data_IF_487199521745
#
_entry.id   IF_487199521745
#
_cell.length_a   1.000
_cell.length_b   1.000
_cell.length_c   1.000
_cell.angle_alpha   90.00
_cell.angle_beta   90.00
_cell.angle_gamma   90.00
#
_symmetry.space_group_name_H-M   'P 1'
#
loop_
_entity.id
_entity.type
_entity.pdbx_description
1 polymer ?
#
# COMPACT_ATOMS: atom_id res chain seq x y z
N UNK A 1 -8.75 -6.13 34.10
CA UNK A 1 -7.95 -6.63 33.21
C UNK A 1 -8.85 -7.60 31.99
N UNK A 2 -8.98 -6.35 31.18
CA UNK A 2 -9.88 -7.50 30.18
C UNK A 2 -8.82 -6.76 28.28
N UNK A 3 -8.84 -7.52 27.57
CA UNK A 3 -8.33 -7.25 26.58
C UNK A 3 -8.73 -6.19 25.40
N UNK A 4 -8.55 -5.22 25.37
CA UNK A 4 -8.80 -4.44 24.07
C UNK A 4 -7.54 -3.36 23.89
N UNK A 5 -6.93 -4.01 23.76
CA UNK A 5 -5.31 -3.33 23.49
C UNK A 5 -4.97 -3.38 22.04
N UNK A 6 -5.19 -4.50 21.33
CA UNK A 6 -4.54 -5.09 20.62
C UNK A 6 -5.51 -5.04 18.74
N UNK A 7 -6.35 -4.18 18.74
CA UNK A 7 -7.31 -3.79 17.87
C UNK A 7 -7.14 -2.52 17.49
N UNK A 8 -6.43 -1.88 18.62
CA UNK A 8 -5.50 -0.06 18.35
C UNK A 8 -4.58 0.12 17.67
N UNK A 9 -3.67 -1.70 17.69
CA UNK A 9 -2.44 -1.18 16.79
C UNK A 9 -1.84 -0.58 15.66
N UNK A 10 -2.35 -0.55 14.87
CA UNK A 10 -2.63 -0.36 13.72
C UNK A 10 -3.11 0.89 13.17
N UNK A 11 -3.01 2.16 13.88
CA UNK A 11 -2.80 3.22 13.38
C UNK A 11 -2.42 3.61 11.65
N UNK A 12 -3.17 4.35 11.47
CA UNK A 12 -2.73 5.16 9.86
C UNK A 12 -1.34 5.56 10.10
N UNK A 13 -0.70 5.47 10.79
CA UNK A 13 0.80 6.24 10.86
C UNK A 13 1.85 4.97 10.79
N UNK A 14 1.29 3.86 11.73
CA UNK A 14 2.25 3.27 12.33
C UNK A 14 2.01 1.85 11.33
N UNK A 15 0.74 1.76 10.65
CA UNK A 15 1.10 0.93 9.10
C UNK A 15 1.81 1.41 8.30
N UNK A 16 1.15 3.15 8.34
CA UNK A 16 2.76 3.27 7.20
C UNK A 16 4.12 3.30 7.10
N UNK A 17 4.63 3.18 8.77
CA UNK A 17 5.70 3.15 8.96
C UNK A 17 5.76 1.26 8.71
N UNK A 18 4.91 0.48 9.03
CA UNK A 18 5.55 -0.95 9.04
C UNK A 18 5.56 -1.34 7.49
N UNK A 19 4.74 -0.86 6.72
CA UNK A 19 4.70 -1.15 5.21
C UNK A 19 6.53 -0.59 5.15
N UNK A 20 7.16 0.81 4.91
CA UNK A 20 8.17 1.11 4.70
C UNK A 20 9.72 0.20 5.46
N UNK A 21 8.93 0.03 6.80
CA UNK A 21 10.38 -0.96 7.40
C UNK A 21 10.47 -2.52 6.89
N UNK A 22 9.46 -3.21 6.01
CA UNK A 22 9.07 -4.16 5.98
C UNK A 22 9.74 -4.32 4.10
N UNK A 23 9.37 -2.83 3.31
CA UNK A 23 9.88 -2.84 2.12
C UNK A 23 11.29 -2.95 2.46
N UNK A 24 12.16 -2.10 3.14
CA UNK A 24 13.41 -2.14 3.44
C UNK A 24 14.11 -3.59 4.14
N UNK A 25 13.60 -3.89 5.09
CA UNK A 25 13.84 -5.32 5.73
C UNK A 25 13.82 -6.24 4.91
N UNK A 26 12.77 -6.63 3.92
CA UNK A 26 13.13 -7.76 2.82
C UNK A 26 13.18 -7.58 1.59
N UNK A 27 13.42 -6.04 1.30
CA UNK A 27 13.82 -5.45 -0.06
C UNK A 27 12.99 -5.93 -1.41
N UNK A 28 11.35 -5.66 -0.43
CA UNK A 28 10.39 -6.09 -1.73
C UNK A 28 9.30 -5.23 -2.26
N UNK A 29 8.84 -4.76 -3.25
CA UNK A 29 7.86 -3.64 -3.30
C UNK A 29 6.74 -3.49 -2.39
N UNK A 30 6.56 -2.54 -2.71
CA UNK A 30 5.04 -1.80 -1.50
C UNK A 30 4.02 -2.90 -1.58
N UNK A 31 3.84 -3.47 -2.97
CA UNK A 31 2.44 -4.39 -2.87
C UNK A 31 2.49 -5.64 -2.24
N UNK A 32 4.03 -6.26 -2.22
CA UNK A 32 4.03 -7.35 -1.51
C UNK A 32 4.71 -7.11 0.10
N UNK A 33 4.97 -5.74 0.48
CA UNK A 33 5.01 -5.72 1.85
C UNK A 33 3.55 -5.43 2.77
N UNK A 34 2.58 -5.11 1.87
CA UNK A 34 1.18 -4.73 2.73
C UNK A 34 0.46 -5.92 2.74
N UNK A 35 0.54 -7.28 1.60
CA UNK A 35 0.00 -8.28 1.89
C UNK A 35 0.82 -9.25 2.83
N UNK A 36 2.09 -9.11 3.01
CA UNK A 36 2.71 -9.60 4.00
C UNK A 36 2.56 -9.02 5.59
N UNK A 37 2.24 -7.82 5.56
CA UNK A 37 1.91 -6.96 6.94
C UNK A 37 0.50 -7.63 7.25
N UNK A 38 -0.55 -7.51 6.31
CA UNK A 38 -1.57 -8.14 6.17
C UNK A 38 -1.71 -9.68 6.79
N UNK A 39 -0.97 -10.38 6.06
CA UNK A 39 -1.24 -11.97 6.53
C UNK A 39 -0.22 -12.17 7.85
N UNK A 40 0.57 -11.06 8.49
CA UNK A 40 1.23 -11.50 9.75
C UNK A 40 0.50 -10.73 11.35
N UNK A 41 -0.42 -9.91 10.40
CA UNK A 41 -1.20 -9.45 11.76
C UNK A 41 -2.90 -9.83 11.18
N UNK A 42 -3.11 -11.06 10.58
CA UNK A 42 -4.52 -11.26 10.28
C UNK A 42 -5.28 -10.49 9.69
N UNK A 43 -5.26 -9.43 9.06
CA UNK A 43 -5.74 -8.60 8.54
C UNK A 43 -6.12 -8.49 7.09
N UNK A 44 -7.43 -8.16 7.02
CA UNK A 44 -8.09 -8.31 5.73
C UNK A 44 -7.35 -6.82 4.81
N UNK A 45 -7.13 -7.39 3.44
CA UNK A 45 -6.73 -6.36 2.19
C UNK A 45 -7.77 -4.98 2.57
N UNK A 46 -8.69 -5.48 2.26
CA UNK A 46 -9.98 -4.61 2.15
C UNK A 46 -10.00 -3.49 3.11
N UNK A 47 -9.95 -4.15 4.68
CA UNK A 47 -9.86 -3.12 6.06
C UNK A 47 -8.56 -2.03 6.09
N UNK A 48 -7.59 -2.87 5.25
CA UNK A 48 -6.56 -2.29 5.11
C UNK A 48 -6.16 -1.10 4.52
N UNK A 49 -7.23 -0.91 3.16
CA UNK A 49 -7.48 0.09 2.57
C UNK A 49 -7.88 1.66 3.23
N UNK A 50 -8.57 0.96 4.29
CA UNK A 50 -8.56 2.39 5.14
C UNK A 50 -7.59 2.72 6.00
N UNK A 51 -6.61 2.03 6.71
CA UNK A 51 -5.35 2.67 7.40
C UNK A 51 -4.20 2.54 6.55
N UNK A 52 -3.95 2.65 4.99
CA UNK A 52 -3.22 3.31 4.35
C UNK A 52 -3.17 4.52 4.05
N UNK A 53 -2.11 5.02 3.94
CA UNK A 53 -2.03 7.11 3.61
C UNK A 53 -1.88 6.85 2.68
N UNK A 54 -2.51 8.18 2.07
CA UNK A 54 -2.59 8.48 0.45
C UNK A 54 -1.07 8.44 0.24
N UNK A 55 -0.36 8.33 0.49
CA UNK A 55 1.38 9.02 0.66
C UNK A 55 1.40 7.32 0.29
N UNK A 56 1.22 6.36 1.20
CA UNK A 56 2.29 4.86 0.74
C UNK A 56 1.02 4.47 -0.84
N UNK A 57 0.03 4.80 -0.77
CA UNK A 57 -0.81 4.56 -2.16
C UNK A 57 0.08 5.27 -3.28
N UNK A 58 0.35 6.41 -3.48
CA UNK A 58 1.08 7.14 -4.62
C UNK A 58 2.76 6.65 -4.75
N UNK A 59 3.50 6.04 -2.94
CA UNK A 59 4.19 4.91 -3.82
C UNK A 59 4.03 3.74 -4.00
N UNK A 60 3.20 3.19 -3.91
CA UNK A 60 2.39 1.47 -4.58
C UNK A 60 2.16 1.85 -6.13
N UNK A 61 1.52 3.06 -6.66
CA UNK A 61 0.75 3.21 -7.61
C UNK A 61 2.19 3.70 -8.68
N UNK A 62 3.61 4.40 -8.17
CA UNK A 62 4.53 4.64 -8.89
C UNK A 62 5.50 3.18 -9.12
N UNK A 63 5.43 2.66 -8.15
CA UNK A 63 5.92 1.34 -8.18
C UNK A 63 5.54 0.34 -9.35
N UNK A 64 3.96 0.64 -9.03
CA UNK A 64 3.01 -0.55 -10.11
C UNK A 64 3.48 -0.10 -11.91
N UNK A 65 3.24 1.65 -11.80
CA UNK A 65 3.70 1.94 -12.74
C UNK A 65 5.29 1.79 -13.34
N UNK A 66 6.39 1.99 -12.39
CA UNK A 66 7.58 1.35 -13.03
C UNK A 66 8.12 0.32 -13.28
N UNK A 67 7.07 -0.79 -12.86
CA UNK A 67 6.75 -1.84 -12.70
C UNK A 67 6.15 -2.59 -14.49
N UNK A 68 5.34 -1.56 -15.00
CA UNK A 68 4.37 -1.87 -16.13
C UNK A 68 3.19 -2.80 -15.83
N UNK A 69 3.26 -2.77 -14.37
CA UNK A 69 1.92 -3.28 -14.09
C UNK A 69 0.70 -2.61 -14.59
N UNK A 70 0.54 -1.11 -14.77
CA UNK A 70 -0.43 -0.63 -14.82
C UNK A 70 -0.94 0.28 -16.40
N UNK A 71 -1.40 -0.01 -17.26
CA UNK A 71 -1.30 0.81 -18.41
C UNK A 71 -0.66 1.87 -18.15
N UNK A 72 0.36 2.38 -18.94
CA UNK A 72 0.34 3.69 -19.05
C UNK A 72 -0.47 4.26 -19.81
N UNK A 73 -0.87 5.30 -18.70
CA UNK A 73 -2.00 6.67 -18.81
C UNK A 73 -1.04 7.65 -19.94
N UNK A 74 -0.36 7.12 -21.30
CA UNK A 74 -0.15 8.23 -21.70
C UNK A 74 -1.36 8.72 -22.85
N UNK A 75 -2.23 9.47 -22.23
CA UNK A 75 -3.46 10.71 -22.79
C UNK A 75 -3.00 11.21 -23.87
N UNK A 76 -2.06 11.05 -24.71
CA UNK A 76 -1.65 11.53 -26.29
C UNK A 76 -3.09 11.98 -26.57
N UNK A 77 -4.34 13.19 -25.67
CA UNK A 77 -5.27 13.52 -26.49
C UNK A 77 -5.38 12.92 -27.99
N UNK A 78 -6.37 11.85 -28.19
CA UNK A 78 -6.80 11.50 -29.44
C UNK A 78 -7.90 11.96 -30.03
N UNK A 79 -8.20 13.50 -29.12
CA UNK A 79 -9.38 14.39 -29.70
C UNK A 79 -8.97 15.72 -29.91
N UNK A 80 -7.48 15.92 -30.38
CA UNK A 80 -6.77 17.23 -31.08
C UNK A 80 -6.86 16.87 -32.17
N UNK A 81 -7.08 16.11 -33.23
CA UNK A 81 -6.51 15.87 -34.56
C UNK A 81 -7.59 15.08 -35.72
N UNK A 82 -9.43 15.34 -35.05
CA UNK A 82 -10.68 15.27 -35.35
C UNK A 82 -11.13 16.64 -35.74
#
# INVERSE_FOLDING_TARGET
>A
MSEKLEEQFLNKSKFSKLIEKTVIEKSIGYMEAILLVCDDNNIEPEDVKKFVSPIIRDKLEAEAMSLNFLPKTNSIDSALFE
#
